data_IF_496539449599
#
_entry.id   IF_496539449599
#
_cell.length_a   1.000
_cell.length_b   1.000
_cell.length_c   1.000
_cell.angle_alpha   90.00
_cell.angle_beta   90.00
_cell.angle_gamma   90.00
#
_symmetry.space_group_name_H-M   'P 1'
#
loop_
_entity.id
_entity.type
_entity.pdbx_description
1 polymer ?
#
# COMPACT_ATOMS: atom_id res chain seq x y z
N UNK A 1 9.49 7.94 3.17
CA UNK A 1 9.28 6.53 3.98
C UNK A 1 7.81 6.82 4.83
N UNK A 2 6.91 5.28 4.58
CA UNK A 2 6.27 5.98 5.96
C UNK A 2 6.97 5.56 7.05
N UNK A 3 6.21 6.06 8.43
CA UNK A 3 6.68 6.23 9.84
C UNK A 3 6.49 4.82 10.28
N UNK A 4 5.56 4.35 9.56
CA UNK A 4 4.81 3.06 10.29
C UNK A 4 5.86 1.89 9.50
N UNK A 5 6.74 2.10 8.02
CA UNK A 5 7.88 0.86 7.65
C UNK A 5 8.74 1.25 8.08
N UNK A 6 9.06 2.15 8.75
CA UNK A 6 10.51 2.11 9.40
C UNK A 6 10.29 1.61 10.91
N UNK A 7 9.27 1.98 11.25
CA UNK A 7 8.69 1.23 12.80
C UNK A 7 8.96 -0.25 12.71
N UNK A 8 8.33 -0.45 11.57
CA UNK A 8 8.58 -1.95 11.37
C UNK A 8 9.78 -2.81 11.28
N UNK A 9 10.75 -2.07 10.60
CA UNK A 9 12.09 -2.18 11.02
C UNK A 9 12.92 -2.06 11.58
N UNK A 10 12.99 -1.15 12.75
CA UNK A 10 12.90 -0.41 14.38
C UNK A 10 13.06 -1.58 14.88
N UNK A 11 11.30 -2.31 15.11
CA UNK A 11 11.06 -3.32 15.76
C UNK A 11 11.85 -4.75 15.13
N UNK A 12 12.19 -5.23 13.78
CA UNK A 12 12.61 -6.60 13.26
C UNK A 12 13.99 -6.11 14.38
N UNK A 13 14.47 -5.22 13.71
CA UNK A 13 15.87 -5.18 14.71
C UNK A 13 16.44 -4.74 16.16
N UNK A 14 14.63 -5.15 16.52
CA UNK A 14 14.60 -5.01 18.66
C UNK A 14 15.80 -3.47 18.91
N UNK A 15 15.38 -2.82 18.11
CA UNK A 15 16.07 -1.19 17.91
C UNK A 15 16.13 -0.53 19.33
N UNK A 16 14.32 -0.45 20.14
CA UNK A 16 14.55 -0.20 21.69
C UNK A 16 15.40 -0.31 22.43
N UNK A 17 15.68 -1.71 22.52
CA UNK A 17 16.84 -1.89 23.58
C UNK A 17 18.29 -1.32 23.39
N UNK A 18 18.57 -1.08 22.07
CA UNK A 18 19.99 -0.51 21.65
C UNK A 18 19.58 1.15 22.14
N UNK A 19 18.33 1.90 21.99
CA UNK A 19 18.53 3.38 22.55
C UNK A 19 19.13 3.57 23.64
N UNK A 20 20.20 4.99 23.68
CA UNK A 20 20.08 5.65 25.12
C UNK A 20 19.04 6.35 25.40
N UNK A 21 18.10 6.56 26.28
CA UNK A 21 17.19 7.38 26.73
C UNK A 21 17.21 7.89 27.93
N UNK A 22 16.91 8.66 28.07
CA UNK A 22 16.60 9.77 29.57
C UNK A 22 15.82 8.95 30.35
N UNK A 23 15.90 8.80 31.67
CA UNK A 23 15.10 8.13 32.44
C UNK A 23 13.52 8.71 32.38
N UNK A 24 13.33 9.40 32.22
CA UNK A 24 12.16 10.37 31.83
C UNK A 24 11.10 9.87 30.34
N UNK A 25 12.29 9.77 29.36
CA UNK A 25 11.84 9.17 27.79
C UNK A 25 11.49 7.66 28.27
N UNK A 26 12.04 7.38 29.57
CA UNK A 26 11.95 5.76 28.95
C UNK A 26 11.06 5.37 30.12
N UNK A 27 10.95 5.99 31.62
CA UNK A 27 9.36 5.70 31.92
C UNK A 27 8.43 6.00 31.09
N UNK A 28 8.19 7.12 30.41
CA UNK A 28 6.78 7.32 29.61
C UNK A 28 6.80 6.09 28.16
N UNK A 29 7.66 4.74 28.13
CA UNK A 29 7.07 4.21 27.50
C UNK A 29 7.87 4.49 25.92
N UNK A 30 9.20 5.30 25.72
CA UNK A 30 9.82 5.98 24.65
C UNK A 30 10.16 4.71 23.79
N UNK A 31 10.89 3.80 24.33
CA UNK A 31 11.50 2.16 23.32
C UNK A 31 10.67 1.66 22.71
N UNK A 32 9.01 1.83 22.99
CA UNK A 32 8.17 1.18 22.13
C UNK A 32 7.28 2.43 21.39
N UNK A 33 8.14 4.03 21.33
CA UNK A 33 7.12 4.74 20.62
C UNK A 33 7.88 4.94 18.98
N UNK A 34 6.40 4.58 18.46
CA UNK A 34 6.81 4.65 17.13
C UNK A 34 7.26 5.45 16.06
N UNK A 35 7.23 7.41 16.47
CA UNK A 35 8.35 8.01 16.07
C UNK A 35 9.50 7.93 16.58
N UNK A 36 10.14 7.57 17.76
CA UNK A 36 11.53 7.64 17.78
C UNK A 36 12.15 6.23 17.59
N UNK A 37 11.53 5.20 16.78
CA UNK A 37 12.13 4.32 16.55
C UNK A 37 12.19 4.27 15.40
N UNK A 38 11.34 4.97 14.12
CA UNK A 38 11.41 5.36 12.92
C UNK A 38 12.65 6.16 12.63
N UNK A 39 12.81 7.28 13.69
CA UNK A 39 13.44 8.37 13.15
C UNK A 39 14.76 7.50 13.54
N UNK A 40 15.36 6.94 14.53
CA UNK A 40 16.62 6.00 14.54
C UNK A 40 16.81 5.00 13.87
N UNK A 41 15.73 4.26 12.78
CA UNK A 41 15.95 4.28 11.27
C UNK A 41 17.02 5.07 10.34
N UNK A 42 16.32 6.24 10.18
CA UNK A 42 16.57 7.04 9.61
C UNK A 42 18.09 7.78 9.61
N UNK A 43 18.26 7.88 11.53
CA UNK A 43 19.56 8.57 11.57
C UNK A 43 20.64 7.01 11.59
N UNK A 44 20.34 6.13 11.57
CA UNK A 44 21.15 4.60 11.09
C UNK A 44 21.57 4.66 9.49
N UNK A 45 20.64 4.89 8.76
CA UNK A 45 20.66 5.21 7.29
C UNK A 45 21.58 6.48 6.94
N UNK A 46 21.58 7.41 7.71
CA UNK A 46 22.03 8.54 7.84
C UNK A 46 23.61 8.68 7.93
N UNK A 47 23.96 7.78 8.88
CA UNK A 47 25.13 7.77 9.36
C UNK A 47 25.90 6.69 8.68
N UNK A 48 25.21 5.41 7.99
CA UNK A 48 26.14 4.63 6.74
C UNK A 48 26.35 5.56 5.53
N UNK A 49 25.33 6.41 5.42
CA UNK A 49 25.61 7.68 4.15
C UNK A 49 26.90 8.37 4.63
N UNK A 50 27.17 8.96 5.69
CA UNK A 50 28.00 10.05 5.87
C UNK A 50 29.36 8.85 6.17
N UNK A 51 29.59 7.75 6.50
CA UNK A 51 30.49 6.67 7.03
C UNK A 51 31.03 6.49 5.50
N UNK A 52 29.87 5.47 4.45
CA UNK A 52 30.60 4.64 3.67
C UNK A 52 29.75 5.55 2.45
N UNK A 53 28.89 6.49 2.48
CA UNK A 53 28.69 6.87 1.12
C UNK A 53 27.32 6.07 0.50
N UNK A 54 27.09 6.77 -0.71
CA UNK A 54 25.52 6.34 -0.98
C UNK A 54 25.46 4.89 -1.53
N UNK A 55 26.26 4.43 -2.07
CA UNK A 55 25.91 3.18 -3.10
C UNK A 55 25.94 2.07 -1.33
N UNK A 56 27.07 2.54 -0.45
CA UNK A 56 26.64 1.40 0.42
C UNK A 56 25.32 1.36 1.44
N UNK A 57 25.23 3.10 1.63
CA UNK A 57 23.99 3.15 2.39
C UNK A 57 22.58 2.29 1.34
N UNK A 58 22.43 2.88 0.24
CA UNK A 58 21.57 2.19 -0.49
C UNK A 58 21.62 0.87 -0.49
N UNK A 59 22.88 -0.06 -0.69
CA UNK A 59 22.73 -1.44 -0.73
C UNK A 59 22.10 -1.90 0.77
N UNK A 60 22.44 -0.94 2.27
CA UNK A 60 22.12 -1.65 3.30
C UNK A 60 20.15 -1.53 3.01
N UNK A 61 19.61 -0.35 2.45
CA UNK A 61 18.31 -0.32 2.66
C UNK A 61 17.69 -1.27 1.46
N UNK A 62 18.30 -1.26 0.83
CA UNK A 62 17.83 -2.58 -0.79
C UNK A 62 17.45 -3.61 0.24
N UNK A 63 18.92 -3.97 1.25
CA UNK A 63 18.66 -5.75 1.47
C UNK A 63 17.57 -5.91 3.03
N UNK A 64 17.78 -4.23 3.74
CA UNK A 64 16.96 -4.90 5.09
C UNK A 64 15.46 -4.49 4.61
N UNK A 65 14.73 -3.73 3.58
CA UNK A 65 13.66 -3.60 3.33
C UNK A 65 12.79 -3.73 1.84
N UNK A 66 13.53 -4.90 1.90
CA UNK A 66 13.21 -5.92 0.78
C UNK A 66 11.90 -6.21 0.98
N UNK A 67 11.59 -6.84 2.40
CA UNK A 67 9.97 -7.41 2.55
C UNK A 67 9.14 -6.69 2.74
N UNK A 68 9.61 -5.14 2.78
CA UNK A 68 8.70 -3.87 2.90
C UNK A 68 8.50 -3.74 1.59
N UNK A 69 9.14 -3.29 0.84
CA UNK A 69 8.77 -3.04 -0.81
C UNK A 69 8.59 -3.98 -1.54
N UNK A 70 8.66 -5.39 -1.26
CA UNK A 70 7.67 -6.94 -2.21
C UNK A 70 6.52 -6.43 -1.43
N UNK A 71 6.13 -6.50 -0.24
CA UNK A 71 4.71 -6.09 0.21
C UNK A 71 4.10 -4.49 -0.67
N UNK A 72 4.67 -3.70 -0.51
CA UNK A 72 4.27 -2.82 -1.02
C UNK A 72 4.07 -2.84 -2.86
N UNK A 73 4.69 -3.12 -3.82
CA UNK A 73 5.24 -3.85 -5.09
C UNK A 73 3.60 -4.41 -5.01
N UNK A 74 3.19 -5.92 -3.90
CA UNK A 74 2.66 -6.89 -4.53
C UNK A 74 1.15 -6.24 -3.81
N UNK A 75 1.20 -5.33 -2.89
CA UNK A 75 -0.20 -4.50 -2.82
C UNK A 75 -0.41 -4.17 -3.87
N UNK A 76 0.54 -3.02 -4.23
CA UNK A 76 -0.14 -1.52 -5.82
C UNK A 76 -0.76 -2.98 -7.19
N UNK A 77 -0.06 -4.05 -7.00
CA UNK A 77 -0.40 -4.74 -7.78
C UNK A 77 -1.46 -5.33 -7.66
N UNK A 78 -1.90 -5.95 -6.34
CA UNK A 78 -3.46 -6.40 -5.87
C UNK A 78 -4.43 -5.60 -5.70
N UNK A 79 -3.86 -3.86 -6.17
CA UNK A 79 -4.84 -2.60 -5.82
C UNK A 79 -4.99 -2.11 -7.29
N UNK A 80 -4.47 -2.74 -7.87
CA UNK A 80 -4.32 -2.42 -10.03
C UNK A 80 -5.40 -2.72 -10.66
N UNK A 81 -6.40 -3.46 -10.39
CA UNK A 81 -7.31 -4.38 -10.85
C UNK A 81 -7.82 -3.43 -12.11
N UNK A 82 -8.19 -2.11 -11.84
CA UNK A 82 -8.85 -1.53 -12.89
C UNK A 82 -7.59 -1.59 -14.51
N UNK A 83 -6.34 -1.37 -14.33
CA UNK A 83 -5.25 -1.90 -15.22
C UNK A 83 -5.22 -3.18 -15.83
N UNK A 84 -5.67 -4.04 -15.41
CA UNK A 84 -6.51 -5.95 -15.16
C UNK A 84 -6.47 -5.98 -16.18
N UNK A 85 -7.76 -5.55 -15.19
CA UNK A 85 -9.25 -5.74 -16.18
C UNK A 85 -9.00 -4.94 -17.85
N UNK A 86 -8.48 -3.44 -17.95
CA UNK A 86 -8.53 -3.31 -19.06
C UNK A 86 -7.75 -4.19 -20.23
N UNK A 87 -6.34 -4.62 -19.29
CA UNK A 87 -5.53 -5.47 -20.24
C UNK A 87 -6.14 -6.80 -20.98
N UNK A 88 -7.02 -7.17 -20.13
CA UNK A 88 -7.48 -8.62 -20.21
C UNK A 88 -9.20 -8.35 -21.40
N UNK A 89 -9.51 -7.17 -21.23
CA UNK A 89 -10.95 -7.32 -21.95
C UNK A 89 -10.21 -7.01 -23.81
N UNK A 90 -9.27 -5.80 -23.77
CA UNK A 90 -8.55 -5.17 -24.70
C UNK A 90 -7.70 -6.51 -25.56
N UNK A 91 -7.43 -7.22 -25.06
CA UNK A 91 -6.51 -8.58 -25.32
C UNK A 91 -6.75 -8.98 -26.97
N UNK A 92 -8.58 -8.61 -27.37
CA UNK A 92 -9.18 -9.37 -28.44
C UNK A 92 -9.65 -8.26 -29.12
N UNK A 93 -9.58 -6.96 -28.85
CA UNK A 93 -9.34 -5.64 -29.38
C UNK A 93 -10.05 -4.85 -28.87
N UNK A 94 -10.35 -3.52 -29.24
CA UNK A 94 -11.06 -2.22 -28.90
C UNK A 94 -12.59 -2.42 -27.83
N UNK A 95 -12.37 -2.01 -26.20
CA UNK A 95 -13.37 -2.27 -25.51
C UNK A 95 -14.09 -0.83 -25.23
N UNK A 96 -15.35 -0.80 -24.91
CA UNK A 96 -15.68 0.26 -23.91
C UNK A 96 -16.07 -0.25 -22.38
N UNK A 97 -14.98 0.64 -21.55
CA UNK A 97 -15.25 0.29 -20.01
C UNK A 97 -15.20 1.55 -19.70
N UNK A 98 -16.10 1.35 -18.50
CA UNK A 98 -16.98 2.87 -18.24
C UNK A 98 -17.11 2.31 -16.31
N UNK A 99 -17.11 3.03 -15.64
CA UNK A 99 -16.47 3.21 -14.13
C UNK A 99 -17.92 4.28 -13.47
N UNK A 100 -19.08 3.60 -13.29
CA UNK A 100 -20.00 4.70 -12.70
C UNK A 100 -19.99 4.62 -11.23
N UNK A 101 -20.06 5.37 -10.57
CA UNK A 101 -20.14 6.34 -9.30
C UNK A 101 -22.24 5.95 -8.95
N UNK A 102 -22.28 4.76 -8.94
CA UNK A 102 -23.59 4.50 -8.35
C UNK A 102 -24.54 5.41 -6.90
N UNK A 103 -23.57 5.16 -6.01
CA UNK A 103 -23.86 6.51 -4.96
C UNK A 103 -22.60 6.66 -4.19
N UNK A 104 -22.72 7.62 -2.98
CA UNK A 104 -21.82 7.42 -2.01
C UNK A 104 -23.23 7.94 -0.45
N UNK A 105 -22.24 7.33 0.76
CA UNK A 105 -23.09 7.07 2.14
C UNK A 105 -22.12 7.66 2.90
N UNK A 106 -22.59 8.28 4.23
CA UNK A 106 -21.99 8.31 5.55
C UNK A 106 -21.43 9.92 5.57
N UNK A 107 -20.83 9.72 6.70
CA UNK A 107 -20.27 11.30 7.05
C UNK A 107 -19.04 11.36 6.54
N UNK A 108 -18.81 12.79 5.92
CA UNK A 108 -17.43 13.43 5.27
C UNK A 108 -16.05 12.59 5.57
N UNK A 109 -15.66 12.31 6.69
CA UNK A 109 -14.32 11.34 7.46
C UNK A 109 -14.66 9.80 7.26
N UNK A 110 -15.24 9.27 6.47
CA UNK A 110 -15.42 7.82 6.56
C UNK A 110 -16.97 7.71 5.59
N UNK A 111 -16.82 7.99 4.54
CA UNK A 111 -17.71 8.28 3.22
C UNK A 111 -17.38 6.95 2.66
N UNK A 112 -18.45 6.29 2.41
CA UNK A 112 -18.40 5.33 1.37
C UNK A 112 -18.76 5.00 0.11
N UNK A 113 -17.85 4.55 -0.58
CA UNK A 113 -18.38 4.90 -2.47
C UNK A 113 -19.03 3.88 -2.53
N UNK A 114 -19.93 3.69 -3.63
CA UNK A 114 -20.28 2.54 -4.57
C UNK A 114 -20.23 2.64 -5.97
N UNK A 115 -19.26 1.68 -6.97
CA UNK A 115 -18.57 2.02 -8.33
C UNK A 115 -19.77 0.55 -8.85
N UNK A 116 -20.12 0.86 -10.15
CA UNK A 116 -20.11 -0.74 -11.14
C UNK A 116 -19.09 -0.21 -11.91
N UNK A 117 -19.06 -1.36 -12.42
CA UNK A 117 -18.14 -1.40 -14.01
C UNK A 117 -18.95 -2.00 -14.84
N UNK A 118 -18.47 -1.38 -15.96
CA UNK A 118 -19.50 -2.02 -17.43
C UNK A 118 -18.45 -2.34 -18.35
N UNK A 119 -18.60 -2.53 -19.45
CA UNK A 119 -17.69 -3.21 -20.92
C UNK A 119 -18.53 -3.57 -21.73
N UNK A 120 -18.93 -2.43 -22.96
CA UNK A 120 -19.75 -2.74 -24.09
C UNK A 120 -21.24 -2.50 -23.42
N UNK A 121 -21.72 -1.85 -22.64
CA UNK A 121 -23.05 -1.01 -22.04
C UNK A 121 -23.07 -2.85 -21.41
N UNK A 122 -22.53 -4.00 -20.71
CA UNK A 122 -23.06 -4.74 -19.90
C UNK A 122 -22.27 -4.73 -18.45
N UNK A 123 -22.72 -4.83 -17.76
CA UNK A 123 -22.59 -4.69 -16.04
C UNK A 123 -21.14 -5.94 -16.27
N UNK A 124 -20.40 -5.97 -15.53
CA UNK A 124 -19.23 -6.77 -15.24
C UNK A 124 -19.30 -7.15 -13.80
N UNK A 125 -19.25 -6.08 -13.26
CA UNK A 125 -18.77 -5.68 -11.43
C UNK A 125 -19.68 -4.53 -10.83
N UNK A 126 -19.61 -4.92 -9.52
CA UNK A 126 -19.58 -3.76 -8.68
C UNK A 126 -18.58 -3.63 -7.33
N UNK A 127 -18.27 -2.36 -7.06
CA UNK A 127 -16.81 -2.17 -5.69
C UNK A 127 -17.75 -1.10 -4.96
N UNK A 128 -16.91 -1.51 -3.74
CA UNK A 128 -17.18 -0.31 -2.82
C UNK A 128 -16.13 -0.37 -2.30
N UNK A 129 -15.68 0.77 -1.89
CA UNK A 129 -14.35 1.74 -1.00
C UNK A 129 -14.63 2.98 -0.19
N UNK A 130 -13.77 3.40 0.40
CA UNK A 130 -13.52 4.76 1.33
C UNK A 130 -12.95 5.84 0.46
N UNK A 131 -13.03 5.23 -0.83
CA UNK A 131 -12.69 6.57 -1.79
C UNK A 131 -13.40 5.86 -3.00
N UNK A 132 -13.42 6.98 -4.09
CA UNK A 132 -13.83 6.37 -5.55
C UNK A 132 -12.76 5.75 -6.04
N UNK A 133 -11.72 6.09 -6.13
CA UNK A 133 -10.24 4.92 -6.27
C UNK A 133 -10.77 3.46 -6.13
N UNK A 134 -10.54 3.42 -4.14
CA UNK A 134 -10.81 2.06 -3.88
C UNK A 134 -11.79 1.45 -4.16
N UNK A 135 -13.09 2.35 -4.38
CA UNK A 135 -14.28 1.46 -4.92
C UNK A 135 -14.20 1.17 -6.39
N UNK A 136 -13.68 1.90 -7.40
CA UNK A 136 -13.37 1.69 -8.81
C UNK A 136 -12.42 0.29 -8.68
N UNK A 137 -11.15 -0.02 -7.77
CA UNK A 137 -10.47 -0.94 -8.06
C UNK A 137 -11.16 -2.33 -7.46
N UNK A 138 -12.23 -2.10 -6.47
CA UNK A 138 -13.02 -3.15 -5.93
C UNK A 138 -13.75 -3.64 -6.84
N UNK A 139 -14.57 -2.69 -8.13
CA UNK A 139 -15.59 -3.38 -9.22
C UNK A 139 -14.81 -4.02 -9.79
N UNK A 140 -13.70 -3.37 -10.55
CA UNK A 140 -12.25 -4.39 -11.20
C UNK A 140 -11.93 -5.80 -10.88
N UNK A 141 -11.86 -5.78 -9.54
CA UNK A 141 -11.50 -6.82 -8.65
C UNK A 141 -13.00 -7.96 -9.18
N UNK A 142 -14.02 -7.65 -8.99
CA UNK A 142 -14.86 -8.45 -8.89
C UNK A 142 -15.22 -8.75 -10.59
N UNK A 143 -15.06 -7.99 -11.29
CA UNK A 143 -15.03 -8.31 -12.94
C UNK A 143 -14.45 -9.21 -13.43
N UNK A 144 -13.08 -8.67 -13.11
CA UNK A 144 -12.00 -9.91 -13.12
C UNK A 144 -12.31 -11.56 -12.73
N UNK A 145 -12.67 -11.45 -11.13
CA UNK A 145 -13.30 -12.63 -10.80
C UNK A 145 -14.40 -13.98 -11.20
N UNK A 146 -15.51 -12.56 -12.08
CA UNK A 146 -16.26 -12.82 -12.80
C UNK A 146 -15.94 -13.82 -13.83
N UNK A 147 -14.89 -13.64 -14.93
CA UNK A 147 -14.48 -13.50 -15.79
C UNK A 147 -13.78 -15.10 -15.88
N UNK A 148 -12.85 -15.14 -14.35
CA UNK A 148 -12.32 -16.33 -14.19
C UNK A 148 -13.50 -17.27 -14.24
N UNK A 149 -14.37 -17.54 -14.08
CA UNK A 149 -15.50 -18.49 -13.71
C UNK A 149 -16.35 -18.28 -14.69
N UNK A 150 -16.27 -18.32 -15.97
CA UNK A 150 -17.11 -18.47 -16.66
C UNK A 150 -16.03 -19.19 -17.85
N UNK A 151 -14.61 -18.87 -17.58
CA UNK A 151 -13.77 -19.81 -18.70
C UNK A 151 -13.36 -21.20 -18.07
N UNK A 152 -14.37 -21.49 -16.97
CA UNK A 152 -14.20 -23.02 -16.45
C UNK A 152 -14.69 -23.61 -16.08
#
# INVERSE_FOLDING_TARGET
MCENSLYEIAKKWDLGKYIRMSKGEELTGGRERVSILADCVEAIIAAIYIDAGFEKAKGFVLTNFKDTIEKAIKNKIILDYKTKLQEVMQKNGDVDIQYDLMKYEGPPHRRKFYTQVSVNNKVLGNGTGYSKKESEQSAAKKALKGLEKNNG
#
